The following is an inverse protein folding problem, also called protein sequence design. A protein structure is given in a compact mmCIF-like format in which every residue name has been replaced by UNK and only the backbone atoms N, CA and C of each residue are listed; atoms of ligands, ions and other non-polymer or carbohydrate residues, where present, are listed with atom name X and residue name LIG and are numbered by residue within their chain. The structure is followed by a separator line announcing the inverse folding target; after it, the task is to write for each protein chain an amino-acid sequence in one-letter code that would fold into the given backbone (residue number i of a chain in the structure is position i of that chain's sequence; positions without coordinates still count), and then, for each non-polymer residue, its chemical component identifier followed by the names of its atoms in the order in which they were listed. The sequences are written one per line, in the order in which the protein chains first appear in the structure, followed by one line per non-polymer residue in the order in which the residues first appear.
data_IF_892608062147
#
_entry.id   IF_892608062147
#
_cell.length_a   1.000
_cell.length_b   1.000
_cell.length_c   1.000
_cell.angle_alpha   90.00
_cell.angle_beta   90.00
_cell.angle_gamma   90.00
#
_symmetry.space_group_name_H-M   'P 1'
#
loop_
_entity.id
_entity.type
_entity.pdbx_description
1 polymer ?
#
# COMPACT_ATOMS: atom_id res chain seq x y z
N UNK A 1 -21.81 -24.20 -6.81
CA UNK A 1 -20.62 -23.70 -6.53
C UNK A 1 -20.15 -22.84 -7.54
N UNK A 2 -20.21 -21.64 -7.34
CA UNK A 2 -18.97 -20.83 -8.44
C UNK A 2 -17.28 -21.28 -8.16
N UNK A 3 -16.66 -21.89 -9.00
CA UNK A 3 -15.29 -21.92 -9.15
C UNK A 3 -14.50 -20.77 -8.95
N UNK A 4 -13.39 -20.32 -8.15
CA UNK A 4 -12.64 -19.37 -8.33
C UNK A 4 -11.73 -19.32 -9.03
N UNK A 5 -11.71 -17.91 -9.83
CA UNK A 5 -10.19 -18.20 -11.19
C UNK A 5 -8.97 -17.72 -10.23
N UNK A 6 -7.87 -18.57 -10.64
CA UNK A 6 -6.85 -18.35 -10.24
C UNK A 6 -5.95 -17.64 -11.12
N UNK A 7 -5.30 -16.20 -10.07
CA UNK A 7 -4.65 -15.56 -11.04
C UNK A 7 -3.17 -15.81 -11.57
N UNK A 8 -2.63 -15.67 -12.96
CA UNK A 8 -2.13 -16.14 -13.54
C UNK A 8 -0.30 -15.06 -13.40
N UNK A 9 0.73 -15.75 -12.81
CA UNK A 9 1.91 -14.90 -12.73
C UNK A 9 1.76 -13.44 -13.72
N UNK A 10 1.38 -13.77 -14.65
CA UNK A 10 1.14 -12.22 -15.78
C UNK A 10 0.80 -10.91 -15.25
N UNK A 11 -0.59 -11.46 -14.34
CA UNK A 11 -1.74 -10.08 -14.43
C UNK A 11 -1.64 -10.33 -11.92
N UNK A 12 -1.04 -11.23 -11.41
CA UNK A 12 -0.32 -10.58 -10.17
C UNK A 12 1.21 -11.31 -10.05
N UNK A 13 2.05 -10.19 -9.74
CA UNK A 13 3.64 -10.74 -10.06
C UNK A 13 3.91 -10.81 -8.64
N UNK A 14 4.16 -11.86 -7.53
CA UNK A 14 4.96 -12.28 -6.91
C UNK A 14 6.28 -12.68 -6.83
N UNK A 15 6.99 -11.65 -6.02
CA UNK A 15 8.70 -12.47 -6.23
C UNK A 15 9.01 -13.50 -5.18
N UNK A 16 10.50 -14.17 -5.36
CA UNK A 16 10.91 -15.16 -4.79
C UNK A 16 10.46 -15.28 -3.12
N UNK A 17 10.74 -13.96 -2.45
CA UNK A 17 10.27 -14.14 -1.19
C UNK A 17 8.49 -13.42 -0.86
N UNK A 18 8.18 -13.88 -1.26
CA UNK A 18 6.59 -13.68 -0.93
C UNK A 18 5.72 -12.63 -1.16
N UNK A 19 6.87 -11.24 -1.93
CA UNK A 19 6.42 -9.98 -1.67
C UNK A 19 5.80 -10.01 -2.76
N UNK A 20 4.98 -9.10 -2.89
CA UNK A 20 4.23 -8.26 -3.81
C UNK A 20 5.52 -7.28 -4.59
N UNK A 21 5.41 -7.20 -6.20
CA UNK A 21 6.36 -7.22 -7.21
C UNK A 21 6.95 -5.60 -6.89
N UNK A 22 6.10 -4.52 -6.88
CA UNK A 22 6.03 -2.93 -7.01
C UNK A 22 6.62 -2.86 -5.44
N UNK A 23 5.85 -2.59 -4.35
CA UNK A 23 5.77 -2.89 -3.14
C UNK A 23 6.81 -3.34 -2.05
N UNK A 24 6.94 -4.25 -2.72
CA UNK A 24 8.03 -5.49 -1.68
C UNK A 24 7.53 -5.46 -0.48
N UNK A 25 5.86 -6.00 -0.48
CA UNK A 25 5.23 -6.14 1.07
C UNK A 25 4.41 -7.29 0.93
N UNK A 26 4.44 -7.61 2.44
CA UNK A 26 3.98 -8.85 2.77
C UNK A 26 2.66 -8.75 3.07
N UNK A 27 1.27 -9.37 2.99
CA UNK A 27 0.15 -9.05 3.38
C UNK A 27 -0.06 -8.47 5.02
N UNK A 28 0.78 -9.28 5.56
CA UNK A 28 0.86 -8.72 6.79
C UNK A 28 1.22 -7.25 7.51
N UNK A 29 1.65 -7.25 6.76
CA UNK A 29 2.74 -6.04 7.22
C UNK A 29 1.76 -4.54 6.52
N UNK A 30 1.05 -4.70 5.96
CA UNK A 30 -0.23 -3.47 5.72
C UNK A 30 -1.47 -3.35 6.79
N UNK A 31 -1.20 -2.00 7.32
CA UNK A 31 -2.31 -1.69 7.94
C UNK A 31 -3.74 -1.50 7.18
N UNK A 32 -5.47 -1.59 8.09
CA UNK A 32 -6.45 -1.19 7.41
C UNK A 32 -6.42 -0.21 6.86
N UNK A 33 -5.47 0.81 7.90
CA UNK A 33 -5.37 2.63 7.18
C UNK A 33 -4.12 2.74 6.17
N UNK A 34 -4.47 2.63 5.33
CA UNK A 34 -2.90 3.85 4.52
C UNK A 34 -3.17 5.17 4.00
N UNK A 35 -2.06 5.75 4.39
CA UNK A 35 -1.74 7.04 4.04
C UNK A 35 -0.97 7.30 3.06
N UNK A 36 -1.13 8.01 2.09
CA UNK A 36 -0.36 7.93 0.75
C UNK A 36 0.05 9.14 0.63
N UNK A 37 1.09 8.90 0.15
CA UNK A 37 1.94 10.22 0.49
C UNK A 37 2.85 10.67 -1.40
N UNK A 38 3.32 11.32 -2.11
CA UNK A 38 4.18 11.34 -3.25
C UNK A 38 5.43 11.49 -2.68
N UNK A 39 6.06 12.02 -2.11
CA UNK A 39 7.44 11.84 -1.99
C UNK A 39 7.58 10.80 -0.86
N UNK A 40 9.14 10.47 -0.77
CA UNK A 40 9.59 9.41 -0.41
C UNK A 40 10.07 10.04 0.95
N UNK A 41 10.62 11.22 1.03
CA UNK A 41 10.83 11.78 2.27
C UNK A 41 10.01 12.30 3.55
N UNK A 42 8.59 12.41 2.63
CA UNK A 42 6.99 12.62 3.46
C UNK A 42 7.15 11.21 4.23
N UNK A 43 6.68 10.06 3.95
CA UNK A 43 6.58 8.99 4.68
C UNK A 43 7.29 8.76 5.84
N UNK A 44 8.82 9.41 6.10
CA UNK A 44 9.45 9.13 7.28
C UNK A 44 8.94 10.75 7.93
N UNK A 45 7.95 11.37 7.62
CA UNK A 45 7.86 12.85 7.90
C UNK A 45 6.59 12.33 9.09
N UNK A 46 5.59 11.78 7.97
CA UNK A 46 4.68 10.92 9.12
C UNK A 46 4.90 9.87 9.80
N UNK A 47 5.59 9.15 9.60
CA UNK A 47 6.27 7.81 10.77
C UNK A 47 6.90 8.69 11.53
N UNK A 48 7.50 9.20 11.81
CA UNK A 48 8.10 10.34 12.94
C UNK A 48 6.93 10.78 14.08
N UNK A 49 5.47 10.48 13.39
CA UNK A 49 4.62 10.73 14.53
C UNK A 49 4.14 9.16 15.25
N UNK A 50 4.60 8.34 14.76
CA UNK A 50 3.94 6.86 15.47
C UNK A 50 4.95 6.55 16.34
N UNK A 51 4.12 5.92 17.26
CA UNK A 51 4.45 5.19 18.73
C UNK A 51 5.03 5.02 18.50
N UNK A 52 5.37 3.34 17.66
CA UNK A 52 5.56 2.19 17.67
C UNK A 52 6.19 2.57 16.07
N UNK A 53 7.02 1.48 15.44
CA UNK A 53 7.11 0.92 13.95
C UNK A 53 7.43 -0.93 13.95
N UNK A 54 6.42 -1.22 13.09
CA UNK A 54 6.56 -2.14 12.91
C UNK A 54 7.58 -2.81 12.05
N UNK A 55 7.76 -2.33 10.89
CA UNK A 55 8.33 -2.59 9.22
C UNK A 55 8.42 -1.26 8.63
N UNK A 56 9.89 -1.51 7.88
CA UNK A 56 10.17 -0.41 7.24
C UNK A 56 10.59 -0.77 5.73
N UNK A 57 10.18 -0.66 4.80
CA UNK A 57 10.36 -1.53 3.23
C UNK A 57 10.79 -0.28 2.22
N UNK A 58 11.73 -0.15 1.59
CA UNK A 58 11.74 0.64 0.71
C UNK A 58 12.53 0.17 -0.63
N UNK A 59 11.49 0.34 -1.85
CA UNK A 59 11.98 -0.25 -2.91
C UNK A 59 11.75 0.89 -3.97
N UNK A 60 12.29 1.54 -4.99
CA UNK A 60 12.32 1.91 -6.03
C UNK A 60 11.89 4.05 -5.32
N UNK A 61 10.52 4.20 -5.74
CA UNK A 61 10.34 5.37 -5.48
C UNK A 61 8.91 5.00 -4.02
N UNK A 62 8.65 3.54 -3.83
CA UNK A 62 7.55 2.88 -3.20
C UNK A 62 8.66 2.95 -1.84
N UNK A 63 8.27 3.47 -0.86
CA UNK A 63 8.86 3.43 0.51
C UNK A 63 7.53 3.77 1.60
N UNK A 64 7.47 2.38 2.42
CA UNK A 64 6.61 2.14 3.39
C UNK A 64 7.05 1.82 4.57
N UNK A 65 6.42 2.46 5.67
CA UNK A 65 6.51 2.09 6.94
C UNK A 65 5.04 2.07 7.42
N UNK A 66 4.83 0.54 8.60
CA UNK A 66 4.17 0.73 9.38
C UNK A 66 3.79 0.92 10.87
N UNK A 67 3.33 0.59 11.81
CA UNK A 67 3.51 1.58 13.06
C UNK A 67 2.29 1.65 13.54
N UNK A 68 2.18 2.39 14.63
CA UNK A 68 1.17 2.66 15.67
C UNK A 68 1.09 3.76 15.50
N UNK A 69 -0.29 4.60 16.19
CA UNK A 69 -0.28 5.98 16.17
C UNK A 69 -1.39 6.59 17.46
N UNK A 70 -1.08 6.31 18.73
CA UNK A 70 -2.44 6.72 19.60
C UNK A 70 -3.04 5.19 19.32
N UNK A 71 -2.44 4.41 19.27
CA UNK A 71 -2.80 2.32 19.71
C UNK A 71 -3.58 2.43 18.24
N UNK A 72 -3.86 3.39 17.25
CA UNK A 72 -4.31 2.67 15.62
C UNK A 72 -2.79 2.15 14.75
N UNK A 73 -3.27 1.36 14.38
CA UNK A 73 -2.07 0.63 13.52
C UNK A 73 -2.41 1.18 12.08
N UNK A 74 -1.16 1.91 11.76
CA UNK A 74 -1.43 2.58 10.35
C UNK A 74 -0.33 2.56 9.55
N UNK A 75 -0.22 2.51 7.92
CA UNK A 75 0.36 2.43 7.33
C UNK A 75 0.58 3.73 6.45
N UNK A 76 2.24 4.14 6.01
CA UNK A 76 1.81 5.54 4.94
C UNK A 76 3.34 4.76 3.97
N UNK A 77 2.82 5.36 2.79
CA UNK A 77 3.04 4.62 1.86
C UNK A 77 3.34 5.48 0.88
N UNK A 78 4.76 5.60 0.13
CA UNK A 78 5.32 6.87 -0.74
C UNK A 78 4.57 6.43 -2.28
N UNK A 79 3.99 7.04 -3.44
CA UNK A 79 3.82 6.08 -4.47
C UNK A 79 4.94 7.11 -5.63
N UNK A 80 5.35 7.88 -5.31
CA UNK A 80 6.26 8.87 -6.03
C UNK A 80 5.03 9.58 -7.01
N UNK A 81 5.59 10.04 -8.27
CA UNK A 81 4.49 10.83 -9.01
C UNK A 81 3.82 10.27 -10.26
N UNK A 82 2.90 10.58 -10.81
CA UNK A 82 2.56 9.75 -11.54
C UNK A 82 0.72 9.24 -11.37
N UNK A 83 0.00 8.90 -12.72
CA UNK A 83 -1.40 8.33 -12.58
C UNK A 83 -0.92 6.61 -12.42
N UNK A 84 0.07 6.23 -13.35
CA UNK A 84 0.50 5.27 -13.31
C UNK A 84 1.11 4.52 -11.75
N UNK A 85 2.12 5.06 -11.52
CA UNK A 85 2.39 4.71 -9.78
C UNK A 85 1.10 4.65 -8.68
N UNK A 86 0.21 5.46 -8.71
CA UNK A 86 -0.79 5.28 -7.81
C UNK A 86 -1.65 3.91 -8.27
N UNK A 87 -2.04 3.85 -9.65
CA UNK A 87 -2.83 2.40 -10.10
C UNK A 87 -1.97 1.28 -9.47
N UNK A 88 -0.36 1.40 -9.36
CA UNK A 88 0.20 0.05 -8.78
C UNK A 88 -0.11 -0.14 -7.32
N UNK A 89 0.09 1.30 -7.13
CA UNK A 89 -0.01 1.51 -5.47
C UNK A 89 -1.63 0.40 -4.86
N UNK A 90 -2.50 1.68 -5.88
CA UNK A 90 -4.15 0.73 -5.01
C UNK A 90 -4.17 -0.55 -5.65
N UNK A 91 -3.50 -1.08 -6.78
CA UNK A 91 -4.00 -2.36 -7.40
C UNK A 91 -3.11 -3.52 -6.18
N UNK A 92 -1.92 -3.45 -6.51
CA UNK A 92 -1.36 -3.83 -5.29
C UNK A 92 -1.35 -3.55 -3.39
N UNK A 93 -2.28 -2.97 -3.05
CA UNK A 93 -2.66 -2.84 -2.03
C UNK A 93 -3.85 -3.98 -2.02
N UNK A 94 -4.72 -3.55 -2.71
CA UNK A 94 -5.77 -4.30 -2.58
C UNK A 94 -5.76 -6.00 -3.03
N UNK A 95 -4.55 -5.98 -3.71
CA UNK A 95 -3.75 -7.71 -3.66
C UNK A 95 -3.37 -7.89 -2.32
N UNK A 96 -3.04 -7.30 -2.09
CA UNK A 96 -2.28 -7.65 -0.50
C UNK A 96 -3.54 -8.24 0.65
N UNK A 97 -4.50 -7.23 0.44
CA UNK A 97 -5.42 -7.38 0.90
C UNK A 97 -6.51 -8.90 0.96
N UNK A 98 -6.51 -8.73 -0.41
CA UNK A 98 -7.65 -9.56 -0.79
C UNK A 98 -7.95 -10.49 -1.48
N UNK A 99 -6.15 -10.96 -1.81
CA UNK A 99 -5.94 -11.73 -2.75
C UNK A 99 -5.30 -13.21 -1.76
N UNK A 100 -4.98 -14.27 -1.48
CA UNK A 100 -4.58 -15.58 -1.31
C UNK A 100 -3.42 -15.72 -1.46
N UNK A 101 -2.03 -15.39 -1.42
CA UNK A 101 -0.90 -15.33 -2.35
C UNK A 101 -0.63 -17.32 -2.93
N UNK A 102 -0.74 -17.88 -2.13
CA UNK A 102 -0.55 -19.40 -1.60
C UNK A 102 -1.54 -20.24 -2.94
N UNK A 103 -3.00 -19.55 -2.74
CA UNK A 103 -3.44 -20.18 -3.93
C UNK A 103 -3.82 -19.17 -5.42
N UNK A 104 -3.48 -17.76 -5.13
CA UNK A 104 -3.67 -16.59 -6.11
C UNK A 104 -5.11 -16.34 -6.96
N UNK A 105 -6.03 -16.89 -5.13
CA UNK A 105 -7.51 -16.85 -5.58
C UNK A 105 -7.67 -15.68 -4.57
N UNK A 106 -8.80 -14.92 -5.26
CA UNK A 106 -9.36 -13.89 -4.22
C UNK A 106 -9.77 -14.61 -2.91
N UNK A 107 -9.74 -13.82 -1.57
CA UNK A 107 -10.17 -14.56 -0.43
C UNK A 107 -12.08 -14.54 -0.24
N UNK A 108 -12.31 -15.81 0.75
CA UNK A 108 -13.70 -15.81 0.87
C UNK A 108 -13.92 -14.69 1.81
N UNK A 109 -12.93 -13.94 2.32
CA UNK A 109 -13.10 -12.72 3.86
C UNK A 109 -12.58 -11.33 3.04
N UNK A 110 -14.04 -10.62 3.01
CA UNK A 110 -13.58 -9.34 2.57
C UNK A 110 -12.69 -8.40 3.41
N UNK A 111 -11.36 -7.89 3.01
CA UNK A 111 -10.66 -6.52 4.20
C UNK A 111 -10.72 -5.72 3.27
N UNK A 112 -11.65 -4.16 4.38
CA UNK A 112 -11.59 -3.33 3.36
C UNK A 112 -10.43 -2.47 4.14
N UNK A 113 -9.77 -2.03 2.98
CA UNK A 113 -8.96 -0.53 2.81
C UNK A 113 -9.48 0.77 3.30
N UNK A 114 -8.76 1.51 4.32
CA UNK A 114 -8.88 2.96 4.34
C UNK A 114 -7.83 3.32 3.76
N UNK A 115 -7.80 4.50 2.03
CA UNK A 115 -7.26 4.92 2.20
C UNK A 115 -6.90 6.85 2.15
N UNK A 116 -5.93 7.28 2.63
CA UNK A 116 -6.04 8.47 2.70
C UNK A 116 -4.56 9.34 1.97
N UNK A 117 -5.22 9.84 1.13
CA UNK A 117 -4.14 10.55 0.23
C UNK A 117 -3.71 12.22 1.04
N UNK A 118 -2.60 12.19 0.91
CA UNK A 118 -1.99 13.60 1.87
C UNK A 118 -0.80 14.03 0.99
N UNK A 119 -1.39 14.93 -0.05
CA UNK A 119 -1.25 15.99 -1.14
C UNK A 119 -1.08 17.35 -1.14
N UNK A 120 -0.38 17.81 -2.38
CA UNK A 120 -0.58 18.98 -2.60
C UNK A 120 -1.25 19.22 -4.01
N UNK A 121 -1.76 20.14 -4.00
CA UNK A 121 -2.28 20.70 -5.25
C UNK A 121 -1.95 22.18 -5.84
N UNK A 122 -2.09 23.10 -7.11
CA UNK A 122 -2.09 23.93 -7.12
C UNK A 122 -3.18 24.75 -7.35
N UNK A 123 -3.61 25.50 -7.33
CA UNK A 123 -4.52 26.07 -7.39
C UNK A 123 -3.94 27.47 -8.25
N UNK A 124 -5.35 27.34 -9.69
CA UNK A 124 -5.08 28.12 -10.98
C UNK A 124 -5.82 29.95 -10.51
N UNK A 125 -6.60 29.64 -9.46
CA UNK A 125 -6.95 31.29 -9.01
C UNK A 125 -6.43 31.45 -7.35
N UNK A 126 -5.78 32.88 -7.08
CA UNK A 126 -5.12 33.09 -5.70
C UNK A 126 -6.41 33.20 -4.69
N UNK A 127 -7.94 33.33 -5.12
CA UNK A 127 -8.84 32.46 -4.16
C UNK A 127 -9.15 31.51 -3.10
N UNK A 128 -8.37 30.37 -4.35
CA UNK A 128 -8.84 28.74 -3.47
C UNK A 128 -7.78 28.79 -2.59
#
# INVERSE_FOLDING_TARGET
MKTKRTIPASELIINEDGTIFHLHLLPEQIADIVMLVGDPGRVEMVASFFDTRECEVSNREFKTITGTYKGKRMTVLSTGIGIGNIDICVTELDALANIDFATRQVKDTFRQLTLVRLGTSGALQPDI
#
